data_IF_102296001659
#
_entry.id   IF_102296001659
#
_cell.length_a   1.000
_cell.length_b   1.000
_cell.length_c   1.000
_cell.angle_alpha   90.00
_cell.angle_beta   90.00
_cell.angle_gamma   90.00
#
_symmetry.space_group_name_H-M   'P 1'
#
loop_
_entity.id
_entity.type
_entity.pdbx_description
1 polymer ?
#
# COMPACT_ATOMS: atom_id res chain seq x y z
N UNK A 1 -5.82 -27.04 -22.71
CA UNK A 1 -5.63 -26.58 -21.27
C UNK A 1 -5.15 -25.48 -21.30
N UNK A 2 -4.74 -24.20 -22.00
CA UNK A 2 -3.86 -23.23 -22.37
C UNK A 2 -5.20 -22.26 -21.64
N UNK A 3 -6.50 -22.15 -21.87
CA UNK A 3 -7.65 -21.31 -22.03
C UNK A 3 -8.04 -21.79 -20.24
N UNK A 4 -7.82 -22.62 -19.63
CA UNK A 4 -8.09 -23.21 -18.51
C UNK A 4 -7.06 -23.08 -17.30
N UNK A 5 -5.88 -23.00 -17.58
CA UNK A 5 -4.97 -21.63 -17.13
C UNK A 5 -5.05 -20.56 -17.42
N UNK A 6 -5.21 -19.73 -18.25
CA UNK A 6 -5.43 -18.71 -18.78
C UNK A 6 -6.50 -17.83 -17.25
N UNK A 7 -7.83 -18.33 -17.85
CA UNK A 7 -8.97 -17.92 -16.87
C UNK A 7 -9.15 -18.16 -15.41
N UNK A 8 -7.80 -19.36 -15.03
CA UNK A 8 -7.77 -19.45 -13.66
C UNK A 8 -6.97 -18.46 -12.82
N UNK A 9 -5.76 -18.16 -13.98
CA UNK A 9 -4.90 -17.00 -13.92
C UNK A 9 -5.27 -15.71 -13.90
N UNK A 10 -6.23 -15.19 -14.23
CA UNK A 10 -6.93 -14.16 -14.49
C UNK A 10 -8.53 -13.96 -13.09
N UNK A 11 -8.48 -14.76 -13.05
CA UNK A 11 -9.30 -15.13 -11.68
C UNK A 11 -8.39 -14.78 -10.15
N UNK A 12 -7.18 -15.31 -10.06
CA UNK A 12 -6.64 -15.44 -8.90
C UNK A 12 -6.16 -13.98 -8.86
N UNK A 13 -5.28 -12.97 -10.07
CA UNK A 13 -5.25 -11.62 -10.22
C UNK A 13 -6.50 -11.03 -9.65
N UNK A 14 -8.11 -11.18 -10.55
CA UNK A 14 -8.42 -10.03 -10.15
C UNK A 14 -9.03 -10.28 -8.37
N UNK A 15 -8.51 -11.61 -7.84
CA UNK A 15 -8.65 -11.77 -6.06
C UNK A 15 -7.95 -10.76 -5.76
N UNK A 16 -6.60 -11.31 -5.90
CA UNK A 16 -5.37 -10.53 -5.22
C UNK A 16 -5.59 -9.12 -5.15
N UNK A 17 -6.08 -8.44 -6.48
CA UNK A 17 -6.26 -7.01 -6.46
C UNK A 17 -7.96 -6.68 -5.80
N UNK A 18 -8.65 -7.31 -6.27
CA UNK A 18 -9.95 -7.18 -4.96
C UNK A 18 -9.48 -7.16 -3.51
N UNK A 19 -8.88 -8.15 -2.90
CA UNK A 19 -8.04 -8.02 -1.52
C UNK A 19 -7.10 -7.19 -0.92
N UNK A 20 -6.22 -6.80 -2.26
CA UNK A 20 -5.33 -5.32 -1.70
C UNK A 20 -6.14 -4.07 -1.63
N UNK A 21 -7.11 -3.93 -2.41
CA UNK A 21 -8.17 -2.58 -2.35
C UNK A 21 -8.68 -2.68 -1.22
N UNK A 22 -9.23 -3.96 -0.53
CA UNK A 22 -10.36 -3.90 0.59
C UNK A 22 -9.26 -3.62 1.72
N UNK A 23 -8.06 -4.62 2.22
CA UNK A 23 -6.71 -4.16 2.64
C UNK A 23 -6.42 -2.23 2.92
N UNK A 24 -6.29 -2.14 1.74
CA UNK A 24 -5.91 -0.57 1.23
C UNK A 24 -7.01 0.41 2.27
N UNK A 25 -8.35 0.24 2.19
CA UNK A 25 -9.25 0.71 2.32
C UNK A 25 -9.72 0.91 3.67
N UNK A 26 -9.40 -0.37 4.53
CA UNK A 26 -9.39 -0.46 5.85
C UNK A 26 -8.41 0.38 6.81
N UNK A 27 -7.19 0.05 6.26
CA UNK A 27 -5.86 1.10 6.34
C UNK A 27 -6.00 2.73 6.28
N UNK A 28 -6.83 3.00 5.14
CA UNK A 28 -7.20 3.94 5.10
C UNK A 28 -8.28 4.80 5.80
N UNK A 29 -8.95 3.84 6.22
CA UNK A 29 -10.05 4.55 7.72
C UNK A 29 -10.19 4.43 8.82
N UNK A 30 -8.24 3.34 9.05
CA UNK A 30 -8.40 3.59 10.47
C UNK A 30 -7.46 4.56 10.91
N UNK A 31 -7.88 5.54 11.98
CA UNK A 31 -7.73 6.72 12.62
C UNK A 31 -5.83 5.76 12.94
N UNK A 32 -5.29 6.64 12.43
CA UNK A 32 -3.72 6.39 12.96
C UNK A 32 -2.56 6.74 11.73
N UNK A 33 -1.74 7.80 11.54
CA UNK A 33 -0.74 8.25 10.55
C UNK A 33 0.52 7.06 10.91
N UNK A 34 0.03 5.79 9.94
CA UNK A 34 1.44 5.03 9.69
C UNK A 34 2.98 5.94 10.18
N UNK A 35 3.29 6.46 9.93
CA UNK A 35 4.58 7.26 10.09
C UNK A 35 4.79 7.14 12.09
N UNK A 36 3.27 7.79 12.35
CA UNK A 36 3.72 7.86 13.73
C UNK A 36 3.84 6.58 14.69
N UNK A 37 2.79 5.63 13.79
CA UNK A 37 3.20 4.15 14.52
C UNK A 37 4.26 3.76 14.23
N UNK A 38 4.90 4.05 13.36
CA UNK A 38 6.31 3.80 13.11
C UNK A 38 7.48 4.17 13.94
N UNK A 39 7.38 5.66 14.36
CA UNK A 39 8.01 6.94 15.04
C UNK A 39 7.89 6.62 16.86
N UNK A 40 6.65 5.66 17.22
CA UNK A 40 6.24 5.43 18.83
C UNK A 40 5.59 6.86 19.17
N UNK A 41 4.94 6.95 20.09
CA UNK A 41 4.23 7.60 20.84
C UNK A 41 4.92 8.54 21.43
N UNK A 42 6.29 8.50 21.60
CA UNK A 42 6.84 9.88 22.18
C UNK A 42 8.12 10.72 21.26
N UNK A 43 7.57 10.35 19.04
CA UNK A 43 8.13 11.34 18.78
C UNK A 43 8.13 12.47 18.06
N UNK A 44 8.85 13.49 18.07
CA UNK A 44 8.57 14.93 17.98
C UNK A 44 7.35 15.17 16.56
N UNK A 45 6.22 15.68 16.40
CA UNK A 45 5.75 16.05 15.42
C UNK A 45 6.37 16.54 14.15
N UNK A 46 7.55 17.00 13.85
CA UNK A 46 8.10 17.49 13.01
C UNK A 46 8.52 16.28 12.26
N UNK A 47 9.43 15.31 13.51
CA UNK A 47 9.72 13.96 11.99
C UNK A 47 8.94 13.09 11.93
N UNK A 48 7.33 13.00 12.74
CA UNK A 48 6.70 12.08 12.09
C UNK A 48 5.68 13.10 11.11
N UNK A 49 6.06 14.50 10.58
CA UNK A 49 5.41 14.96 9.51
C UNK A 49 6.46 14.27 8.01
N UNK A 50 7.78 14.74 8.96
CA UNK A 50 8.86 14.66 7.65
C UNK A 50 8.70 12.80 7.18
N UNK A 51 8.72 12.00 8.14
CA UNK A 51 8.85 10.84 7.81
C UNK A 51 7.04 10.30 6.88
N UNK A 52 6.09 10.92 7.40
CA UNK A 52 4.50 10.96 6.75
C UNK A 52 5.09 11.42 4.83
N UNK A 53 5.48 12.45 4.86
CA UNK A 53 6.08 13.13 3.69
C UNK A 53 7.20 12.02 2.62
N UNK A 54 8.17 11.42 3.19
CA UNK A 54 8.81 10.03 3.01
C UNK A 54 8.26 9.29 2.53
N UNK A 55 7.03 8.71 2.97
CA UNK A 55 6.45 7.52 2.91
C UNK A 55 4.98 7.84 1.80
N UNK A 56 4.87 9.18 1.61
CA UNK A 56 4.17 9.79 0.61
C UNK A 56 2.39 9.45 1.49
N UNK A 57 2.85 9.72 2.72
CA UNK A 57 1.12 9.37 3.48
C UNK A 57 0.13 10.76 3.36
N UNK A 58 1.12 11.73 2.44
CA UNK A 58 0.39 13.36 2.52
C UNK A 58 -0.18 13.19 0.67
N UNK A 59 0.02 11.95 0.19
CA UNK A 59 -0.51 12.34 -1.15
C UNK A 59 -2.12 11.00 -1.41
N UNK A 60 -3.03 11.52 -1.95
CA UNK A 60 -3.80 10.29 -1.73
C UNK A 60 -4.14 9.06 -2.14
N UNK A 61 -4.79 8.26 -1.61
CA UNK A 61 -5.09 7.01 -1.38
C UNK A 61 -4.54 5.71 -2.65
N UNK A 62 -5.32 6.64 -3.67
CA UNK A 62 -5.08 5.93 -4.92
C UNK A 62 -3.77 6.25 -5.72
N UNK A 63 -3.21 7.27 -5.34
CA UNK A 63 -1.84 7.45 -5.89
C UNK A 63 -1.08 6.84 -5.44
N UNK A 64 -0.88 6.11 -3.98
CA UNK A 64 -0.47 5.56 -2.91
C UNK A 64 -0.23 3.96 -3.69
N UNK A 65 -1.76 3.30 -4.01
CA UNK A 65 -1.84 1.93 -4.26
C UNK A 65 -1.09 1.91 -5.53
N UNK A 66 -1.60 3.06 -6.38
CA UNK A 66 -0.85 2.71 -8.01
C UNK A 66 0.99 2.78 -7.73
N UNK A 67 1.40 3.50 -7.13
CA UNK A 67 3.01 3.42 -6.36
C UNK A 67 3.15 2.47 -6.28
N UNK A 68 2.75 1.37 -4.89
CA UNK A 68 2.76 0.22 -4.16
C UNK A 68 2.63 -0.73 -5.64
N UNK A 69 1.63 -0.80 -6.49
CA UNK A 69 1.12 -2.11 -7.47
C UNK A 69 2.54 -1.60 -8.32
N UNK A 70 2.69 -0.52 -8.72
CA UNK A 70 3.45 -0.48 -10.07
C UNK A 70 5.32 -1.16 -9.26
N UNK A 71 5.71 -0.57 -7.92
CA UNK A 71 6.49 -1.17 -6.97
C UNK A 71 6.58 -2.84 -7.09
N UNK A 72 5.73 -3.57 -6.69
CA UNK A 72 5.47 -4.91 -6.81
C UNK A 72 5.63 -5.42 -8.33
N UNK A 73 5.01 -5.04 -9.45
CA UNK A 73 5.19 -5.21 -10.18
C UNK A 73 6.79 -5.66 -11.28
N UNK A 74 7.47 -4.32 -10.51
CA UNK A 74 9.05 -3.97 -10.87
C UNK A 74 9.69 -4.64 -9.96
N UNK A 75 9.30 -5.43 -9.07
CA UNK A 75 10.31 -6.19 -7.64
C UNK A 75 10.57 -5.45 -6.79
N UNK A 76 10.30 -3.83 -6.75
CA UNK A 76 10.37 -2.95 -5.83
C UNK A 76 9.43 -2.83 -4.73
N UNK A 77 9.64 -3.67 -3.51
CA UNK A 77 8.54 -3.98 -2.40
C UNK A 77 8.43 -2.56 -1.18
N UNK A 78 9.53 -1.35 -1.73
CA UNK A 78 9.23 -0.72 -0.64
C UNK A 78 11.21 -0.72 -0.48
N UNK A 79 11.95 0.52 0.53
CA UNK A 79 12.96 0.52 1.01
C UNK A 79 13.24 0.20 2.26
N UNK A 80 14.06 -0.86 2.70
CA UNK A 80 14.18 -1.43 4.35
C UNK A 80 15.12 -0.80 4.64
#
# INVERSE_FOLDING_TARGET
MGLFLLKRTLTLIGTLIGASVIVFLVLEILPGNAAQMLMGPDASPEAVAALATKLGLDQPAWTRYWHWIGGLLTGNLGDS
#
